data_IF_038367982881
#
_entry.id   IF_038367982881
#
_cell.length_a   1.000
_cell.length_b   1.000
_cell.length_c   1.000
_cell.angle_alpha   90.00
_cell.angle_beta   90.00
_cell.angle_gamma   90.00
#
_symmetry.space_group_name_H-M   'P 1'
#
loop_
_entity.id
_entity.type
_entity.pdbx_description
1 polymer ?
#
# COMPACT_ATOMS: atom_id res chain seq x y z
N UNK A 1 -41.96 -21.49 2.24
CA UNK A 1 -40.72 -22.29 1.66
C UNK A 1 -39.45 -21.60 0.61
N UNK A 2 -38.77 -21.12 0.98
CA UNK A 2 -38.02 -20.61 0.74
C UNK A 2 -36.57 -20.90 -0.55
N UNK A 3 -37.19 -20.54 -1.92
CA UNK A 3 -35.91 -20.62 -2.73
C UNK A 3 -34.55 -20.17 -2.39
N UNK A 4 -33.70 -21.15 -2.04
CA UNK A 4 -32.16 -20.53 -2.39
C UNK A 4 -31.60 -19.99 -3.76
N UNK A 5 -31.53 -18.78 -3.90
CA UNK A 5 -30.97 -18.07 -5.17
C UNK A 5 -29.07 -18.38 -4.53
N UNK A 6 -28.49 -19.47 -5.03
CA UNK A 6 -27.40 -19.76 -4.94
C UNK A 6 -26.03 -18.83 -6.04
N UNK A 7 -25.33 -17.26 -5.76
CA UNK A 7 -24.89 -16.93 -6.61
C UNK A 7 -23.60 -17.42 -6.42
N UNK A 8 -23.40 -18.53 -7.39
CA UNK A 8 -21.81 -18.94 -7.30
C UNK A 8 -21.38 -17.64 -8.55
N UNK A 9 -21.08 -16.93 -7.90
CA UNK A 9 -20.19 -16.02 -8.45
C UNK A 9 -17.93 -16.55 -8.58
N UNK A 10 -18.22 -17.27 -9.95
CA UNK A 10 -16.76 -18.00 -9.66
C UNK A 10 -16.00 -16.38 -10.80
N UNK A 11 -15.28 -15.44 -9.87
CA UNK A 11 -14.61 -14.98 -10.31
C UNK A 11 -13.36 -14.98 -9.34
N UNK A 12 -12.58 -15.82 -9.57
CA UNK A 12 -10.99 -15.77 -8.54
C UNK A 12 -10.01 -14.89 -9.23
N UNK A 13 -10.30 -13.75 -9.53
CA UNK A 13 -9.27 -12.99 -10.36
C UNK A 13 -7.96 -13.04 -9.97
N UNK A 14 -7.24 -14.01 -9.18
CA UNK A 14 -5.89 -14.11 -9.11
C UNK A 14 -5.08 -13.58 -10.30
N UNK A 15 -5.03 -12.51 -10.99
CA UNK A 15 -3.88 -12.62 -11.86
C UNK A 15 -1.91 -12.56 -11.42
N UNK A 16 -2.04 -14.13 -11.96
CA UNK A 16 -0.49 -13.58 -11.67
C UNK A 16 0.50 -12.85 -12.11
N UNK A 17 1.33 -11.73 -11.48
CA UNK A 17 2.11 -11.05 -11.61
C UNK A 17 3.58 -11.66 -12.26
N UNK A 18 3.18 -12.46 -14.04
CA UNK A 18 4.79 -12.97 -14.37
C UNK A 18 5.69 -11.75 -14.35
N UNK A 19 6.45 -11.54 -14.23
CA UNK A 19 8.01 -10.68 -13.93
C UNK A 19 7.92 -10.42 -15.52
N UNK A 20 8.03 -9.48 -16.09
CA UNK A 20 8.31 -8.71 -17.36
C UNK A 20 10.13 -8.51 -17.07
N UNK A 21 10.75 -9.73 -18.02
CA UNK A 21 12.35 -8.88 -18.15
C UNK A 21 11.84 -8.66 -19.52
N UNK A 22 11.97 -7.00 -19.93
CA UNK A 22 11.79 -6.01 -20.67
C UNK A 22 13.41 -5.87 -21.06
N UNK A 23 14.11 -7.05 -21.69
CA UNK A 23 15.26 -7.06 -22.42
C UNK A 23 15.41 -5.63 -23.54
N UNK A 24 15.84 -4.58 -23.10
CA UNK A 24 16.27 -3.36 -24.11
C UNK A 24 17.51 -3.19 -24.63
N UNK A 25 17.73 -3.73 -26.22
CA UNK A 25 18.74 -3.61 -27.15
C UNK A 25 18.93 -2.33 -27.47
N UNK A 26 19.96 -1.41 -27.52
CA UNK A 26 19.99 -0.21 -28.28
C UNK A 26 21.17 0.80 -27.82
N UNK A 27 22.63 0.36 -27.81
CA UNK A 27 23.12 1.89 -27.05
C UNK A 27 23.20 2.70 -27.96
N UNK A 28 23.58 4.09 -27.40
CA UNK A 28 24.65 5.16 -27.70
C UNK A 28 25.54 5.45 -26.36
N UNK A 29 26.43 5.54 -26.44
CA UNK A 29 27.59 6.26 -25.71
C UNK A 29 27.37 7.77 -25.38
N UNK A 30 27.21 8.28 -24.43
CA UNK A 30 27.07 10.13 -23.91
C UNK A 30 27.16 9.80 -22.51
N UNK A 31 28.42 10.56 -22.02
CA UNK A 31 29.02 10.98 -20.62
C UNK A 31 28.31 11.67 -20.13
N UNK A 32 27.59 12.21 -19.09
CA UNK A 32 26.90 12.79 -18.35
C UNK A 32 26.43 12.09 -16.96
N UNK A 33 27.14 12.91 -15.72
CA UNK A 33 27.19 12.76 -14.18
C UNK A 33 26.02 13.30 -14.22
N UNK A 34 25.25 12.41 -13.48
CA UNK A 34 23.56 12.56 -13.31
C UNK A 34 23.46 11.95 -12.02
N UNK A 35 24.06 12.44 -10.87
CA UNK A 35 23.42 11.80 -9.61
C UNK A 35 21.53 12.11 -9.72
N UNK A 36 21.12 11.34 -10.22
CA UNK A 36 19.54 11.21 -10.65
C UNK A 36 18.66 10.08 -9.59
N UNK A 37 18.97 9.78 -8.84
CA UNK A 37 18.56 8.83 -7.59
C UNK A 37 17.57 9.97 -6.87
N UNK A 38 16.47 10.18 -7.16
CA UNK A 38 15.71 10.99 -6.51
C UNK A 38 14.44 9.84 -7.06
N UNK A 39 14.28 8.77 -7.28
CA UNK A 39 13.20 7.85 -6.96
C UNK A 39 12.65 8.19 -5.53
N UNK A 40 11.07 8.81 -5.83
CA UNK A 40 10.70 9.27 -4.89
C UNK A 40 10.54 8.33 -3.50
N UNK A 41 11.62 8.95 -2.57
CA UNK A 41 11.24 7.79 -1.75
C UNK A 41 9.80 8.91 -0.79
N UNK A 42 8.79 8.19 -0.70
CA UNK A 42 7.79 8.77 -0.20
C UNK A 42 8.18 7.86 1.25
N UNK A 43 8.83 8.52 1.46
CA UNK A 43 9.56 7.36 3.25
C UNK A 43 9.00 8.19 4.54
N UNK A 44 7.68 8.43 4.11
CA UNK A 44 7.02 8.89 5.69
C UNK A 44 8.05 7.94 6.69
N UNK A 45 9.06 8.32 7.18
CA UNK A 45 9.63 7.32 7.93
C UNK A 45 8.77 7.90 9.16
N UNK A 46 7.69 6.93 9.50
CA UNK A 46 6.83 6.77 10.93
C UNK A 46 7.93 5.75 11.76
N UNK A 47 8.35 5.99 12.68
CA UNK A 47 9.62 4.97 13.17
C UNK A 47 8.95 3.66 13.69
N UNK A 48 8.59 2.85 13.12
CA UNK A 48 8.09 1.02 13.35
C UNK A 48 8.45 1.05 14.27
N UNK A 49 7.81 0.66 15.61
CA UNK A 49 8.44 -0.30 16.28
C UNK A 49 8.86 -1.47 16.57
N UNK A 50 8.34 -2.06 15.67
CA UNK A 50 9.11 -3.40 14.95
C UNK A 50 9.78 -3.28 14.22
N UNK A 51 10.72 -2.38 13.90
CA UNK A 51 11.88 -1.99 13.02
C UNK A 51 12.87 -2.82 13.24
N UNK A 52 13.76 -2.91 14.98
CA UNK A 52 14.27 -3.37 15.47
C UNK A 52 14.61 -5.00 14.93
N UNK A 53 13.52 -5.64 15.38
CA UNK A 53 12.98 -7.14 15.10
C UNK A 53 12.96 -7.67 14.34
N UNK A 54 12.16 -6.96 13.04
CA UNK A 54 12.43 -7.11 11.70
C UNK A 54 13.19 -7.41 11.24
N UNK A 55 14.68 -6.28 11.46
CA UNK A 55 15.49 -6.63 11.09
C UNK A 55 16.52 -7.87 11.21
N UNK A 56 16.82 -7.92 12.87
CA UNK A 56 17.47 -8.99 13.32
C UNK A 56 16.51 -10.56 12.55
N UNK A 57 15.16 -10.89 12.32
CA UNK A 57 15.14 -11.52 11.97
C UNK A 57 15.66 -11.84 10.40
N UNK A 58 15.13 -10.81 9.15
CA UNK A 58 16.13 -10.99 8.63
C UNK A 58 17.17 -11.39 8.04
N UNK A 59 18.04 -10.73 9.13
CA UNK A 59 19.42 -10.61 9.25
C UNK A 59 19.58 -12.40 9.55
N UNK A 60 19.15 -13.03 10.72
CA UNK A 60 19.20 -14.35 11.10
C UNK A 60 18.93 -15.35 10.20
N UNK A 61 18.55 -15.03 8.71
CA UNK A 61 18.41 -15.49 7.35
C UNK A 61 17.69 -16.78 7.40
N UNK A 62 17.10 -17.29 8.72
CA UNK A 62 16.11 -18.75 9.18
C UNK A 62 14.72 -18.21 9.27
N UNK A 63 14.32 -17.80 8.47
CA UNK A 63 12.73 -17.38 8.98
C UNK A 63 11.68 -18.31 9.18
N UNK A 64 10.84 -18.55 10.29
CA UNK A 64 9.41 -19.64 10.06
C UNK A 64 8.67 -19.16 9.15
N UNK A 65 7.94 -19.96 8.65
CA UNK A 65 6.53 -19.68 7.75
C UNK A 65 6.12 -18.58 8.44
N UNK A 66 5.21 -18.67 9.55
CA UNK A 66 4.87 -17.32 10.70
C UNK A 66 5.20 -16.25 10.30
N UNK A 67 7.18 -16.26 10.69
CA UNK A 67 7.66 -15.20 10.57
C UNK A 67 7.56 -14.17 9.33
N UNK A 68 7.78 -14.87 8.41
CA UNK A 68 7.13 -14.67 7.23
C UNK A 68 5.89 -13.66 6.72
N UNK A 69 5.23 -14.42 7.30
CA UNK A 69 3.90 -14.14 7.27
C UNK A 69 3.97 -12.98 7.78
N UNK A 70 4.20 -13.06 8.97
CA UNK A 70 4.02 -11.88 9.79
C UNK A 70 4.25 -10.13 8.81
N UNK A 71 5.98 -10.84 8.77
CA UNK A 71 6.36 -9.50 8.15
C UNK A 71 6.06 -9.19 6.90
N UNK A 72 5.23 -10.16 5.80
CA UNK A 72 4.52 -9.41 4.70
C UNK A 72 3.45 -8.57 5.12
N UNK A 73 2.55 -8.99 6.09
CA UNK A 73 1.34 -8.56 6.53
C UNK A 73 2.01 -7.49 7.02
N UNK A 74 2.34 -7.13 8.14
CA UNK A 74 2.62 -5.74 8.28
C UNK A 74 3.40 -4.90 6.99
N UNK A 75 3.96 -5.13 6.52
CA UNK A 75 4.83 -4.09 5.04
C UNK A 75 3.73 -4.15 4.08
N UNK A 76 2.53 -5.09 3.87
CA UNK A 76 1.37 -4.60 2.96
C UNK A 76 0.36 -3.50 3.65
N UNK A 77 0.37 -4.10 4.80
CA UNK A 77 -0.17 -2.83 5.29
C UNK A 77 0.05 -1.52 5.66
N UNK A 78 1.26 -1.58 6.02
CA UNK A 78 2.15 -0.23 5.63
C UNK A 78 1.58 0.25 4.14
N UNK A 79 2.25 -0.54 2.80
CA UNK A 79 1.82 0.11 2.25
C UNK A 79 0.56 0.84 1.82
N UNK A 80 -0.54 0.12 2.09
CA UNK A 80 -1.67 0.09 1.76
C UNK A 80 -2.16 1.42 2.47
N UNK A 81 -1.93 1.97 3.83
CA UNK A 81 -2.27 3.00 4.72
C UNK A 81 -0.97 4.35 3.42
N UNK A 82 -0.56 4.20 3.47
CA UNK A 82 0.73 5.14 2.52
C UNK A 82 -0.20 5.21 1.57
N UNK A 83 -0.61 4.58 0.33
CA UNK A 83 -1.39 4.43 -0.89
C UNK A 83 -2.78 5.37 -0.65
N UNK A 84 -3.64 4.85 0.19
CA UNK A 84 -4.80 5.58 1.16
C UNK A 84 -4.43 7.28 1.53
N UNK A 85 -3.38 7.34 2.03
CA UNK A 85 -2.81 8.90 2.32
C UNK A 85 -2.48 9.16 1.30
N UNK A 86 -2.08 8.97 0.24
CA UNK A 86 -1.58 9.23 -0.86
C UNK A 86 -3.05 9.55 -1.97
N UNK A 87 -3.70 8.80 -1.95
CA UNK A 87 -5.08 8.96 -2.62
C UNK A 87 -5.94 10.76 -1.99
N UNK A 88 -5.78 10.15 -0.63
CA UNK A 88 -6.63 11.54 0.46
C UNK A 88 -6.02 12.77 -0.41
N UNK A 89 -4.78 12.68 0.09
CA UNK A 89 -4.03 14.14 0.01
C UNK A 89 -3.42 14.52 -1.33
N UNK A 90 -3.32 13.58 -2.24
CA UNK A 90 -2.64 13.99 -3.78
C UNK A 90 -4.33 14.21 -5.11
N UNK A 91 -5.72 13.57 -4.32
CA UNK A 91 -6.64 13.61 -5.37
C UNK A 91 -7.64 14.11 -4.70
N UNK A 92 -8.02 13.60 -2.97
CA UNK A 92 -9.33 14.32 -3.08
C UNK A 92 -9.37 15.61 -2.07
N UNK A 93 -8.02 15.66 -0.95
CA UNK A 93 -8.07 16.95 -1.01
C UNK A 93 -8.11 18.31 -1.67
N UNK A 94 -7.08 18.07 -2.85
CA UNK A 94 -6.89 18.87 -3.98
C UNK A 94 -7.88 18.76 -5.07
N UNK A 95 -9.07 18.22 -5.17
CA UNK A 95 -10.56 18.21 -6.00
C UNK A 95 -11.13 19.28 -5.09
N UNK A 96 -11.03 19.01 -3.51
CA UNK A 96 -12.00 19.92 -2.33
C UNK A 96 -11.42 21.08 -2.85
N UNK A 97 -10.32 21.60 -2.07
CA UNK A 97 -9.88 22.92 -2.99
C UNK A 97 -10.00 23.56 -4.09
N UNK A 98 -9.67 22.56 -5.03
CA UNK A 98 -9.94 23.51 -6.63
C UNK A 98 -11.29 23.49 -7.42
N UNK A 99 -11.96 22.72 -6.28
CA UNK A 99 -13.44 22.47 -6.72
C UNK A 99 -14.12 23.76 -7.42
N UNK A 100 -14.23 25.21 -7.04
CA UNK A 100 -14.49 26.33 -7.96
C UNK A 100 -14.25 26.29 -9.30
N UNK A 101 -13.08 25.64 -9.58
CA UNK A 101 -12.22 26.37 -10.47
C UNK A 101 -12.36 25.03 -11.70
N UNK A 102 -12.77 23.80 -11.07
CA UNK A 102 -12.92 22.72 -11.55
C UNK A 102 -14.54 22.73 -11.86
N UNK A 103 -15.52 23.55 -11.37
CA UNK A 103 -16.88 23.51 -11.17
C UNK A 103 -17.30 21.84 -11.06
N UNK A 104 -16.88 21.56 -9.99
CA UNK A 104 -17.04 19.59 -9.37
C UNK A 104 -18.00 20.22 -8.04
N UNK A 105 -18.77 19.71 -8.10
CA UNK A 105 -19.57 20.01 -6.55
C UNK A 105 -18.96 19.10 -5.66
N UNK A 106 -19.24 18.87 -4.13
CA UNK A 106 -18.69 18.22 -3.24
C UNK A 106 -19.16 16.83 -3.22
N UNK A 107 -20.80 16.77 -3.56
CA UNK A 107 -21.31 15.51 -3.69
C UNK A 107 -20.80 14.49 -4.37
N UNK A 108 -20.43 15.45 -5.59
CA UNK A 108 -19.79 14.18 -6.71
C UNK A 108 -18.42 14.03 -6.05
N UNK A 109 -17.68 14.54 -5.32
CA UNK A 109 -16.28 14.23 -4.52
C UNK A 109 -16.55 13.35 -3.53
N UNK A 110 -17.66 13.58 -2.50
CA UNK A 110 -18.20 12.32 -1.66
C UNK A 110 -18.56 11.55 -2.21
N UNK A 111 -19.30 11.06 -3.91
CA UNK A 111 -19.78 9.98 -4.42
C UNK A 111 -18.72 9.04 -4.89
N UNK A 112 -17.39 9.77 -5.49
CA UNK A 112 -16.21 9.31 -6.03
C UNK A 112 -15.10 9.02 -5.29
N UNK A 113 -15.40 9.39 -3.93
CA UNK A 113 -14.18 8.62 -2.84
C UNK A 113 -14.80 7.83 -2.01
N UNK A 114 -15.99 8.14 -1.63
CA UNK A 114 -17.03 7.12 -0.64
C UNK A 114 -16.88 7.90 0.44
N UNK A 115 -16.06 6.68 1.35
CA UNK A 115 -16.22 6.54 2.94
C UNK A 115 -14.04 6.49 2.83
N UNK A 116 -13.28 6.85 1.97
CA UNK A 116 -12.29 6.52 2.08
C UNK A 116 -11.25 6.62 3.30
N UNK A 117 -11.49 7.80 4.00
CA UNK A 117 -11.10 8.74 5.12
C UNK A 117 -11.47 7.60 6.35
N UNK A 118 -12.25 7.29 6.79
CA UNK A 118 -13.01 6.28 7.18
C UNK A 118 -11.94 4.59 7.34
N UNK A 119 -11.54 4.27 5.68
CA UNK A 119 -11.36 3.03 5.53
C UNK A 119 -9.74 3.04 6.02
N UNK A 120 -9.10 4.46 5.90
CA UNK A 120 -7.34 4.87 5.94
C UNK A 120 -7.53 4.83 7.62
N UNK A 121 -8.53 5.90 7.96
CA UNK A 121 -8.05 5.44 10.11
C UNK A 121 -8.57 4.19 10.78
N UNK A 122 -9.35 3.24 10.04
CA UNK A 122 -9.05 1.82 10.56
C UNK A 122 -8.00 1.43 10.03
N UNK A 123 -7.43 1.44 8.62
CA UNK A 123 -7.20 0.99 8.55
C UNK A 123 -5.29 0.89 9.02
N UNK A 124 -5.38 2.60 9.31
CA UNK A 124 -3.96 2.96 9.87
C UNK A 124 -4.02 2.75 11.32
N UNK A 125 -4.84 2.55 12.09
CA UNK A 125 -5.52 2.00 13.69
C UNK A 125 -4.77 -0.10 13.21
N UNK A 126 -5.23 -0.52 12.28
CA UNK A 126 -4.59 -1.97 12.17
C UNK A 126 -3.30 -1.89 11.93
N UNK A 127 -2.33 -1.19 11.58
CA UNK A 127 -1.42 -0.69 10.85
C UNK A 127 -0.44 -0.72 12.81
N UNK A 128 -0.71 0.19 12.89
CA UNK A 128 -0.42 0.58 14.41
C UNK A 128 -0.61 -0.79 15.50
N UNK A 129 -1.56 -1.22 15.33
CA UNK A 129 -1.54 -2.44 16.42
C UNK A 129 -1.02 -3.54 15.75
N UNK A 130 -0.50 -4.23 14.46
CA UNK A 130 0.47 -5.08 14.20
C UNK A 130 1.52 -4.50 14.30
N UNK A 131 1.98 -3.26 14.29
CA UNK A 131 3.51 -2.88 14.61
C UNK A 131 4.23 -2.90 15.79
N UNK A 132 2.77 -2.70 17.00
CA UNK A 132 2.64 -2.71 18.10
C UNK A 132 2.97 -4.07 18.54
N UNK A 133 2.15 -5.36 17.76
CA UNK A 133 2.33 -6.58 18.18
C UNK A 133 4.20 -6.77 18.04
N UNK A 134 4.97 -6.08 17.63
CA UNK A 134 6.42 -6.18 17.36
C UNK A 134 6.72 -7.75 16.80
N UNK A 135 6.13 -8.32 15.56
CA UNK A 135 6.10 -9.50 14.98
C UNK A 135 6.05 -10.46 15.89
N UNK A 136 5.31 -10.18 16.78
CA UNK A 136 5.18 -11.54 17.78
C UNK A 136 3.86 -12.21 17.28
N UNK A 137 4.25 -13.61 17.00
CA UNK A 137 2.84 -14.45 16.44
C UNK A 137 2.85 -15.77 16.95
N UNK A 138 3.53 -15.45 18.64
CA UNK A 138 3.01 -16.63 19.55
C UNK A 138 2.40 -15.66 20.32
N UNK A 139 0.96 -16.18 20.89
CA UNK A 139 -0.07 -15.88 21.99
C UNK A 139 -0.79 -17.10 22.32
#
# INVERSE_FOLDING_TARGET
ETARLSFVSSSTGYSSARSSLRSSDGGDETNNNGNRDSAISTSYSLSSQSSVRRSDLLLKGILTQLDRIAIELLDTERTYVDDLNAIIKGYMDYLVEEREKLKVTLDAISSLFGCIEKIFAFNKQLYNQLDAANLDCVK
#
